data_IF_010888705353
#
_entry.id   IF_010888705353
#
_cell.length_a   1.000
_cell.length_b   1.000
_cell.length_c   1.000
_cell.angle_alpha   90.00
_cell.angle_beta   90.00
_cell.angle_gamma   90.00
#
_symmetry.space_group_name_H-M   'P 1'
#
loop_
_entity.id
_entity.type
_entity.pdbx_description
1 polymer ?
#
# COMPACT_ATOMS: atom_id res chain seq x y z
N UNK A 1 3.60 -13.66 -11.46
CA UNK A 1 4.38 -12.76 -10.51
C UNK A 1 5.48 -11.71 -11.16
N UNK A 2 5.08 -10.30 -10.63
CA UNK A 2 6.33 -9.70 -11.31
C UNK A 2 6.43 -8.69 -9.81
N UNK A 3 7.88 -7.93 -10.32
CA UNK A 3 8.22 -6.30 -9.63
C UNK A 3 8.85 -6.07 -10.50
N UNK A 4 8.23 -4.66 -10.76
CA UNK A 4 9.01 -3.63 -11.86
C UNK A 4 10.74 -3.57 -10.85
N UNK A 5 11.54 -3.24 -11.84
CA UNK A 5 13.27 -2.28 -11.56
C UNK A 5 12.97 -1.61 -10.65
N UNK A 6 13.54 -1.72 -9.63
CA UNK A 6 13.85 0.22 -8.61
C UNK A 6 13.87 1.22 -9.05
N UNK A 7 14.30 1.46 -10.23
CA UNK A 7 14.67 2.54 -10.84
C UNK A 7 13.03 2.95 -11.56
N UNK A 8 12.27 1.98 -11.70
CA UNK A 8 10.78 2.07 -11.87
C UNK A 8 10.13 2.32 -10.15
N UNK A 9 9.92 1.57 -9.51
CA UNK A 9 8.73 0.87 -8.67
C UNK A 9 9.42 2.39 -7.35
N UNK A 10 10.81 2.76 -7.46
CA UNK A 10 11.57 3.84 -6.40
C UNK A 10 11.69 4.45 -7.32
N UNK A 11 11.04 5.16 -8.32
CA UNK A 11 11.48 6.55 -8.97
C UNK A 11 11.42 7.20 -8.14
N UNK A 12 12.18 8.64 -8.22
CA UNK A 12 12.74 10.03 -7.49
C UNK A 12 13.05 9.57 -6.15
N UNK A 13 12.92 7.95 -5.40
CA UNK A 13 13.67 7.82 -4.13
C UNK A 13 12.77 8.80 -2.98
N UNK A 14 14.02 9.27 -2.03
CA UNK A 14 13.80 9.86 -0.98
C UNK A 14 13.06 11.04 -0.96
N UNK A 15 13.37 11.75 -2.90
CA UNK A 15 13.50 13.13 -3.17
C UNK A 15 11.92 13.60 -3.04
N UNK A 16 11.65 12.37 -3.86
CA UNK A 16 10.01 12.47 -4.29
C UNK A 16 9.12 11.82 -2.93
N UNK A 17 9.22 11.62 -2.21
CA UNK A 17 8.80 10.16 -0.77
C UNK A 17 7.70 11.54 -0.25
N UNK A 18 6.71 11.39 -0.20
CA UNK A 18 5.79 12.58 0.03
C UNK A 18 5.42 13.79 -0.58
N UNK A 19 5.83 13.49 -1.84
CA UNK A 19 5.75 14.89 -2.80
C UNK A 19 4.70 14.57 -3.78
N UNK A 20 4.15 15.56 -4.11
CA UNK A 20 3.32 15.30 -5.40
C UNK A 20 3.67 17.06 -6.12
N UNK A 21 3.30 16.67 -7.80
CA UNK A 21 3.09 15.39 -8.64
C UNK A 21 4.61 14.33 -8.35
N UNK A 22 3.67 13.53 -8.48
CA UNK A 22 4.57 12.07 -8.55
C UNK A 22 4.95 11.01 -10.05
N UNK A 23 5.49 10.15 -10.19
CA UNK A 23 6.15 10.02 -11.45
C UNK A 23 6.33 8.12 -11.11
N UNK A 24 6.11 7.68 -10.07
CA UNK A 24 6.74 6.34 -9.42
C UNK A 24 6.15 5.50 -9.96
N UNK A 25 5.74 4.58 -10.68
CA UNK A 25 5.50 3.14 -10.83
C UNK A 25 5.64 2.19 -9.92
N UNK A 26 4.82 2.31 -8.50
CA UNK A 26 5.18 1.88 -7.15
C UNK A 26 3.80 0.52 -7.03
N UNK A 27 4.01 -1.23 -7.80
CA UNK A 27 3.48 -2.18 -7.79
C UNK A 27 4.03 -3.20 -7.62
N UNK A 28 3.73 -4.33 -7.32
CA UNK A 28 3.99 -5.72 -7.14
C UNK A 28 2.84 -6.89 -6.86
N UNK A 29 3.60 -7.41 -8.13
CA UNK A 29 2.31 -8.76 -8.46
C UNK A 29 2.66 -9.91 -7.25
N UNK A 30 1.71 -10.15 -6.33
CA UNK A 30 2.21 -11.57 -6.02
C UNK A 30 1.02 -12.47 -6.52
N UNK A 31 0.79 -13.86 -6.28
CA UNK A 31 -0.31 -14.85 -6.01
C UNK A 31 -0.21 -15.62 -4.93
N UNK A 32 -1.28 -15.99 -4.28
CA UNK A 32 -1.62 -17.11 -3.37
C UNK A 32 -1.60 -18.40 -4.01
N UNK A 33 -1.47 -18.97 -3.22
CA UNK A 33 -1.24 -20.46 -3.05
C UNK A 33 -1.80 -21.38 -2.01
N UNK A 34 -2.99 -22.52 -2.31
CA UNK A 34 -3.49 -22.92 -1.56
C UNK A 34 -2.85 -24.60 -1.59
N UNK A 35 -3.28 -25.39 -0.56
CA UNK A 35 -2.96 -27.17 -0.59
C UNK A 35 -4.47 -27.41 -1.69
N UNK A 36 -3.97 -28.38 -1.76
CA UNK A 36 -5.01 -29.21 -3.54
C UNK A 36 -5.89 -29.57 -2.56
N UNK A 37 -6.48 -29.61 -1.39
CA UNK A 37 -7.61 -29.10 -1.31
C UNK A 37 -8.48 -27.58 -1.25
N UNK A 38 -7.71 -27.33 -1.96
CA UNK A 38 -8.42 -25.52 -1.68
C UNK A 38 -8.10 -24.48 -0.14
N UNK A 39 -7.21 -24.97 0.87
CA UNK A 39 -7.53 -24.71 1.94
C UNK A 39 -6.06 -23.78 1.90
N UNK A 40 -6.02 -22.56 3.31
CA UNK A 40 -4.70 -22.71 3.35
C UNK A 40 -3.98 -23.47 4.07
N UNK A 41 -2.27 -23.81 3.78
CA UNK A 41 -1.50 -24.69 3.88
C UNK A 41 -0.34 -23.50 3.82
N UNK A 42 1.22 -24.40 4.31
CA UNK A 42 2.41 -24.61 4.55
C UNK A 42 3.18 -24.09 3.22
N UNK A 43 4.05 -23.73 2.78
CA UNK A 43 4.80 -23.99 1.14
C UNK A 43 5.52 -25.13 0.75
N UNK A 44 4.70 -25.36 0.06
CA UNK A 44 4.90 -26.73 -0.40
C UNK A 44 5.22 -26.64 -1.86
N UNK A 45 5.73 -27.71 -3.11
CA UNK A 45 5.57 -28.05 -4.44
C UNK A 45 4.23 -28.65 -4.88
N UNK A 46 3.48 -28.82 -4.44
CA UNK A 46 2.39 -29.85 -4.72
C UNK A 46 1.44 -28.67 -4.39
N UNK A 47 1.59 -27.22 -3.37
CA UNK A 47 0.30 -26.24 -4.03
C UNK A 47 0.19 -25.80 -5.20
N UNK A 48 -1.48 -25.65 -5.32
CA UNK A 48 -2.08 -25.11 -6.30
C UNK A 48 -2.14 -23.73 -6.10
N UNK A 49 -2.52 -23.24 -7.73
CA UNK A 49 -2.96 -21.38 -7.29
C UNK A 49 -4.03 -21.23 -6.79
N UNK A 50 -4.38 -19.84 -6.19
CA UNK A 50 -5.62 -20.09 -4.86
C UNK A 50 -6.93 -19.23 -6.43
N UNK A 51 -7.95 -20.28 -6.49
CA UNK A 51 -9.15 -19.38 -7.22
C UNK A 51 -9.99 -18.99 -6.48
N UNK A 52 -9.93 -17.37 -6.53
CA UNK A 52 -10.88 -16.59 -5.53
C UNK A 52 -12.76 -16.89 -6.02
N UNK A 53 -13.48 -16.82 -5.23
CA UNK A 53 -15.24 -16.65 -5.70
C UNK A 53 -14.85 -15.40 -6.23
N UNK A 54 -14.15 -14.43 -6.00
CA UNK A 54 -14.69 -13.21 -6.36
C UNK A 54 -13.29 -12.20 -6.46
N UNK A 55 -13.11 -11.31 -7.77
CA UNK A 55 -11.82 -10.53 -8.22
C UNK A 55 -12.25 -9.30 -8.41
N UNK A 56 -11.45 -7.94 -8.26
CA UNK A 56 -11.88 -6.79 -9.42
C UNK A 56 -10.93 -6.85 -10.66
N UNK A 57 -11.89 -6.38 -11.39
CA UNK A 57 -12.13 -6.22 -13.26
C UNK A 57 -10.74 -5.12 -13.27
N UNK A 58 -10.00 -5.19 -13.41
CA UNK A 58 -9.18 -3.95 -13.93
C UNK A 58 -9.74 -3.08 -15.31
N UNK A 59 -9.70 -2.02 -15.22
CA UNK A 59 -10.26 -1.27 -16.41
C UNK A 59 -9.42 -0.48 -16.94
N UNK A 60 -9.06 -0.36 -18.32
CA UNK A 60 -8.22 0.38 -19.46
C UNK A 60 -8.92 1.82 -19.58
N UNK A 61 -10.11 2.29 -18.94
CA UNK A 61 -10.71 3.55 -19.28
C UNK A 61 -9.59 4.63 -18.39
N UNK A 62 -9.66 5.66 -19.12
CA UNK A 62 -8.92 6.71 -18.50
C UNK A 62 -9.90 7.44 -17.24
N UNK A 63 -8.98 7.78 -16.23
CA UNK A 63 -9.78 8.80 -15.43
C UNK A 63 -9.44 10.38 -15.80
N UNK A 64 -10.79 10.83 -15.29
CA UNK A 64 -11.09 11.97 -15.67
C UNK A 64 -11.13 12.84 -14.03
N UNK A 65 -10.58 14.40 -13.98
CA UNK A 65 -11.08 15.13 -12.46
C UNK A 65 -12.14 15.36 -12.28
N UNK A 66 -12.39 15.18 -11.14
CA UNK A 66 -14.09 14.64 -9.97
C UNK A 66 -14.51 13.23 -10.76
N UNK A 67 -14.08 12.30 -10.98
CA UNK A 67 -14.26 10.86 -11.12
C UNK A 67 -14.54 10.26 -9.82
N UNK A 68 -15.61 9.89 -9.48
CA UNK A 68 -15.56 9.20 -8.44
C UNK A 68 -14.92 8.04 -7.65
N UNK A 69 -13.98 8.04 -6.56
CA UNK A 69 -13.15 6.42 -6.08
C UNK A 69 -13.68 6.14 -4.98
N UNK A 70 -13.34 4.73 -4.65
CA UNK A 70 -13.75 4.27 -3.70
C UNK A 70 -12.16 3.40 -3.51
N UNK A 71 -11.85 3.77 -2.10
CA UNK A 71 -10.61 3.13 -1.38
C UNK A 71 -11.04 2.05 -0.53
N UNK A 72 -10.97 0.50 -0.62
CA UNK A 72 -10.78 -0.05 0.85
C UNK A 72 -9.73 -0.72 0.97
N UNK A 73 -9.01 -0.42 2.23
CA UNK A 73 -7.84 -1.09 2.66
C UNK A 73 -7.87 -0.98 4.21
N UNK A 74 -6.81 -1.15 4.75
CA UNK A 74 -6.52 -1.72 6.51
C UNK A 74 -5.70 -0.16 6.80
N UNK A 75 -6.78 0.71 7.38
CA UNK A 75 -5.70 2.36 8.01
C UNK A 75 -5.69 1.75 9.35
N UNK A 76 -3.55 1.87 9.72
CA UNK A 76 -3.11 1.61 10.93
C UNK A 76 -3.71 2.51 12.17
N UNK A 77 -3.56 3.33 11.97
CA UNK A 77 -3.70 4.40 13.27
C UNK A 77 -3.82 5.87 12.90
N UNK A 78 -5.29 6.28 13.20
CA UNK A 78 -5.59 7.51 13.41
C UNK A 78 -5.79 7.93 15.00
N UNK A 79 -5.84 9.21 15.16
CA UNK A 79 -5.82 9.92 15.89
C UNK A 79 -6.84 11.60 16.42
N UNK A 80 -7.77 11.31 15.52
CA UNK A 80 -8.80 11.79 15.42
C UNK A 80 -9.22 12.70 16.71
N UNK A 81 -9.47 12.07 17.88
CA UNK A 81 -9.63 12.88 19.10
C UNK A 81 -8.57 13.30 19.72
N UNK A 82 -7.82 13.64 19.25
CA UNK A 82 -6.53 14.22 20.06
C UNK A 82 -6.72 15.48 20.64
N UNK A 83 -6.78 16.10 21.99
CA UNK A 83 -6.57 17.21 22.15
C UNK A 83 -5.69 17.95 21.93
N UNK A 84 -6.10 19.93 22.18
CA UNK A 84 -4.95 20.49 21.72
C UNK A 84 -3.75 20.56 22.21
N UNK A 85 -3.77 20.10 23.81
CA UNK A 85 -2.36 19.78 23.87
C UNK A 85 -1.44 18.95 23.57
N UNK A 86 -1.80 17.45 23.08
CA UNK A 86 -1.59 16.80 22.68
C UNK A 86 -1.28 16.64 21.11
N UNK A 87 -1.80 17.52 20.73
CA UNK A 87 -1.43 18.19 19.13
C UNK A 87 0.23 18.98 19.40
N UNK A 88 0.26 19.33 20.46
CA UNK A 88 1.01 20.43 20.32
C UNK A 88 2.32 19.70 21.26
N UNK A 89 2.51 18.38 22.09
CA UNK A 89 3.14 17.99 22.49
C UNK A 89 3.92 17.00 21.15
N UNK A 90 2.77 16.49 20.27
CA UNK A 90 3.33 16.34 19.04
C UNK A 90 4.27 17.33 18.17
N UNK A 91 4.26 18.30 18.06
CA UNK A 91 4.41 19.51 17.22
C UNK A 91 5.82 19.57 17.99
N UNK A 92 6.00 19.79 19.59
CA UNK A 92 7.08 20.76 20.22
C UNK A 92 8.05 19.45 20.60
N UNK A 93 7.42 18.53 20.81
CA UNK A 93 8.66 17.36 21.56
C UNK A 93 9.19 15.98 20.44
N UNK A 94 7.72 15.23 20.33
CA UNK A 94 7.58 13.82 19.74
C UNK A 94 8.19 13.53 18.53
N UNK A 95 8.36 15.33 17.19
CA UNK A 95 8.13 14.94 16.20
C UNK A 95 9.79 15.68 16.08
N UNK A 96 9.81 16.37 16.54
CA UNK A 96 11.34 16.83 16.72
C UNK A 96 12.62 16.05 17.16
N UNK A 97 12.20 15.15 18.37
CA UNK A 97 13.05 13.88 18.49
C UNK A 97 13.31 12.84 17.80
N UNK A 98 12.16 12.60 16.95
CA UNK A 98 12.12 11.15 16.08
C UNK A 98 12.81 11.72 14.60
N UNK A 99 12.90 12.99 14.97
CA UNK A 99 13.74 13.32 13.12
C UNK A 99 15.61 13.68 13.69
N UNK A 100 15.74 14.15 14.82
CA UNK A 100 17.06 14.10 15.77
C UNK A 100 17.45 13.00 15.85
N UNK A 101 16.90 11.73 16.03
CA UNK A 101 17.72 10.70 16.03
C UNK A 101 17.54 9.74 15.23
#
# INVERSE_FOLDING_TARGET
VYAPSERIGNYGGEVDNFEWPRHTGDFTFLRAYVGRDGRPADPSPDNVPYRPRDFLTVSTAGLRENDPILLAGYPGRTQRYRLPAEVRAARDVQLPRRVAE
#
